data_IF_052231790161
#
_entry.id   IF_052231790161
#
_cell.length_a   1.000
_cell.length_b   1.000
_cell.length_c   1.000
_cell.angle_alpha   90.00
_cell.angle_beta   90.00
_cell.angle_gamma   90.00
#
_symmetry.space_group_name_H-M   'P 1'
#
loop_
_entity.id
_entity.type
_entity.pdbx_description
1 polymer ?
#
# COMPACT_ATOMS: atom_id res chain seq x y z
N UNK A 1 17.42 -16.68 10.60
CA UNK A 1 17.54 -15.59 9.42
C UNK A 1 15.78 -15.69 9.83
N UNK A 2 15.10 -14.40 10.28
CA UNK A 2 14.07 -15.05 10.92
C UNK A 2 13.20 -13.90 9.77
N UNK A 3 12.33 -13.99 9.37
CA UNK A 3 11.49 -13.77 8.17
C UNK A 3 10.94 -12.89 9.01
N UNK A 4 10.98 -11.37 8.48
CA UNK A 4 10.64 -9.75 9.20
C UNK A 4 9.43 -10.08 8.99
N UNK A 5 8.04 -10.09 9.80
CA UNK A 5 6.75 -10.41 9.89
C UNK A 5 6.88 -8.85 9.59
N UNK A 6 6.68 -7.92 8.52
CA UNK A 6 6.88 -6.22 8.47
C UNK A 6 5.44 -6.68 8.78
N UNK A 7 4.85 -6.02 10.12
CA UNK A 7 3.17 -5.55 10.11
C UNK A 7 2.83 -4.50 9.42
N UNK A 8 1.79 -4.66 8.11
CA UNK A 8 1.58 -3.48 7.12
C UNK A 8 0.58 -2.24 8.01
N UNK A 9 0.46 -3.02 9.08
CA UNK A 9 -0.08 -1.51 9.49
C UNK A 9 0.80 -0.63 10.05
N UNK A 10 2.33 -0.87 10.36
CA UNK A 10 3.01 0.32 10.59
C UNK A 10 3.68 0.91 9.48
N UNK A 11 3.41 0.57 8.31
CA UNK A 11 4.49 1.03 7.46
C UNK A 11 4.52 1.88 6.57
N UNK A 12 5.08 2.98 6.02
CA UNK A 12 4.84 3.67 4.93
C UNK A 12 6.02 3.60 3.81
N UNK A 13 5.31 3.51 2.64
CA UNK A 13 5.68 2.92 1.59
C UNK A 13 5.74 4.28 0.39
N UNK A 14 6.97 3.90 -0.16
CA UNK A 14 7.70 5.70 -1.11
C UNK A 14 7.84 4.83 -2.55
N UNK A 15 7.02 5.13 -3.00
CA UNK A 15 7.55 4.73 -5.25
C UNK A 15 6.75 5.59 -5.83
N UNK A 16 7.09 5.90 -7.24
CA UNK A 16 6.68 6.66 -7.86
C UNK A 16 6.13 8.27 -7.76
N UNK A 17 7.39 9.18 -7.03
CA UNK A 17 6.84 10.20 -6.27
C UNK A 17 5.42 10.39 -5.44
N UNK A 18 4.74 8.91 -4.99
CA UNK A 18 4.19 8.80 -3.67
C UNK A 18 4.61 8.46 -2.40
N UNK A 19 4.32 9.11 -1.60
CA UNK A 19 4.26 7.84 0.06
C UNK A 19 2.29 7.80 0.29
N UNK A 20 2.56 6.49 0.45
CA UNK A 20 1.51 5.88 1.23
C UNK A 20 1.57 6.12 3.03
N UNK A 21 1.01 5.98 3.34
CA UNK A 21 1.16 6.33 5.28
C UNK A 21 0.18 5.44 5.44
N UNK A 22 0.54 4.18 5.90
CA UNK A 22 -0.80 2.98 6.13
C UNK A 22 -1.30 3.31 7.68
N UNK A 23 -0.34 3.74 8.66
CA UNK A 23 -1.22 4.01 10.22
C UNK A 23 -1.96 5.55 9.75
N UNK A 24 -2.28 6.67 8.68
CA UNK A 24 -3.11 7.17 8.79
C UNK A 24 -3.43 7.23 7.74
N UNK A 25 -3.99 6.35 7.15
CA UNK A 25 -4.78 6.12 5.97
C UNK A 25 -4.34 7.06 4.95
N UNK A 26 -3.76 7.77 4.52
CA UNK A 26 -2.93 8.73 3.55
C UNK A 26 -1.99 8.46 2.72
N UNK A 27 -2.01 9.24 1.91
CA UNK A 27 -1.44 9.33 0.54
C UNK A 27 -0.40 10.34 0.22
N UNK A 28 0.68 10.96 -0.19
CA UNK A 28 0.96 12.34 0.08
C UNK A 28 1.93 12.33 -1.42
N UNK A 29 1.39 13.16 -2.74
CA UNK A 29 2.26 13.37 -3.61
C UNK A 29 2.62 15.37 -3.61
N UNK A 30 4.08 15.34 -3.54
CA UNK A 30 4.46 16.96 -4.14
C UNK A 30 4.03 17.84 -2.47
N UNK A 31 4.20 17.39 -1.45
CA UNK A 31 3.60 17.66 -0.25
C UNK A 31 1.87 18.06 0.15
N UNK A 32 1.30 17.12 -0.94
CA UNK A 32 -0.63 16.81 -1.02
C UNK A 32 -0.98 15.86 -0.69
N UNK A 33 -1.56 15.52 0.74
CA UNK A 33 -1.63 14.46 1.42
C UNK A 33 -3.69 14.23 1.05
N UNK A 34 -3.82 13.02 0.47
CA UNK A 34 -5.16 12.45 0.71
C UNK A 34 -5.56 11.71 1.56
N UNK A 35 -6.66 11.54 2.40
CA UNK A 35 -6.75 10.56 3.13
C UNK A 35 -7.78 9.75 2.26
N UNK A 36 -7.89 8.51 2.43
CA UNK A 36 -8.52 7.09 2.38
C UNK A 36 -8.91 6.11 3.09
N UNK A 37 -9.95 5.58 2.22
CA UNK A 37 -10.47 4.81 3.23
C UNK A 37 -9.89 3.37 3.32
N UNK A 38 -9.93 2.75 4.40
CA UNK A 38 -8.49 1.48 4.87
C UNK A 38 -8.39 0.51 3.70
N UNK A 39 -10.10 -0.22 3.03
CA UNK A 39 -10.20 -0.78 2.07
C UNK A 39 -9.11 -0.16 0.59
N UNK A 40 -9.47 1.05 0.12
CA UNK A 40 -8.49 1.27 -0.97
C UNK A 40 -7.02 1.69 -0.10
N UNK A 41 -6.55 2.35 0.65
CA UNK A 41 -5.31 1.87 1.54
C UNK A 41 -4.77 0.36 1.56
N UNK A 42 -5.23 -0.50 2.29
CA UNK A 42 -5.02 -2.14 1.80
C UNK A 42 -4.65 -2.30 0.11
N UNK A 43 -5.59 -2.15 -0.24
CA UNK A 43 -5.52 -2.65 -2.35
C UNK A 43 -4.17 -1.53 -2.44
N UNK A 44 -3.95 -0.17 -2.06
CA UNK A 44 -2.38 0.25 -2.83
C UNK A 44 -1.19 -0.46 -2.55
N UNK A 45 -1.26 -0.60 -0.68
CA UNK A 45 -0.42 -1.09 0.17
C UNK A 45 0.02 -2.49 -0.47
N UNK A 46 -1.32 -3.35 -1.08
CA UNK A 46 -1.13 -5.08 -1.73
C UNK A 46 -0.62 -4.79 -3.17
N UNK A 47 -0.81 -3.92 -4.30
CA UNK A 47 0.06 -3.80 -5.23
C UNK A 47 0.94 -2.57 -4.95
N UNK A 48 1.93 -2.15 -3.79
CA UNK A 48 2.60 -2.11 -3.88
C UNK A 48 3.90 -2.54 -3.81
N UNK A 49 3.60 -3.63 -2.80
CA UNK A 49 4.70 -4.43 -2.60
C UNK A 49 5.04 -5.61 -3.85
N UNK A 50 3.84 -5.61 -4.57
CA UNK A 50 4.03 -6.16 -6.50
C UNK A 50 4.11 -4.90 -7.53
N UNK A 51 4.98 -4.29 -7.24
CA UNK A 51 5.46 -3.48 -7.94
C UNK A 51 5.93 -4.08 -9.16
N UNK A 52 5.65 -3.89 -10.34
CA UNK A 52 6.06 -4.36 -12.15
C UNK A 52 5.58 -5.83 -12.15
N UNK A 53 4.54 -6.05 -11.09
CA UNK A 53 3.95 -7.82 -11.21
C UNK A 53 2.25 -7.45 -11.77
N UNK A 54 2.07 -8.09 -13.02
CA UNK A 54 0.64 -7.86 -13.30
C UNK A 54 -0.50 -8.76 -12.28
N UNK A 55 -1.28 -7.49 -11.86
CA UNK A 55 -2.04 -8.23 -11.28
C UNK A 55 -3.35 -8.30 -11.45
N UNK A 56 -4.31 -9.74 -11.16
CA UNK A 56 -5.35 -9.35 -12.29
C UNK A 56 -6.54 -8.98 -11.06
N UNK A 57 -7.34 -8.75 -11.62
CA UNK A 57 -8.85 -8.26 -10.69
C UNK A 57 -9.11 -9.51 -9.68
N UNK A 58 -9.20 -10.81 -10.17
CA UNK A 58 -9.63 -12.09 -9.74
C UNK A 58 -8.27 -12.11 -8.27
N UNK A 59 -7.21 -11.91 -8.65
CA UNK A 59 -6.22 -11.96 -7.48
C UNK A 59 -6.47 -11.12 -6.36
N UNK A 60 -6.90 -9.94 -6.86
CA UNK A 60 -7.35 -8.49 -5.93
C UNK A 60 -8.27 -9.19 -4.71
N UNK A 61 -9.42 -9.40 -5.27
CA UNK A 61 -10.86 -10.06 -5.02
C UNK A 61 -10.38 -11.01 -4.06
N UNK A 62 -9.34 -11.87 -4.02
CA UNK A 62 -9.30 -13.04 -3.28
C UNK A 62 -8.22 -12.89 -1.93
N UNK A 63 -7.35 -11.59 -2.24
CA UNK A 63 -6.25 -11.47 -1.54
C UNK A 63 -6.63 -10.06 -0.35
N UNK A 64 -8.15 -9.43 -0.57
CA UNK A 64 -8.28 -7.89 0.15
C UNK A 64 -9.90 -8.53 0.95
#
# INVERSE_FOLDING_TARGET
>A
MQEEKTDLAEQSIRGGGWLLDAPLNQIEQDGRGVRLEPKAMALLLYLAQRADEVVSRKQLLSAL
#
